data_IF_731260937711
#
_entry.id   IF_731260937711
#
_cell.length_a   1.000
_cell.length_b   1.000
_cell.length_c   1.000
_cell.angle_alpha   90.00
_cell.angle_beta   90.00
_cell.angle_gamma   90.00
#
_symmetry.space_group_name_H-M   'P 1'
#
loop_
_entity.id
_entity.type
_entity.pdbx_description
1 polymer ?
#
# COMPACT_ATOMS: atom_id res chain seq x y z
N UNK A 1 5.54 -0.02 9.50
CA UNK A 1 4.27 -1.40 8.23
C UNK A 1 3.46 -2.23 9.44
N UNK A 2 2.18 -1.77 8.99
CA UNK A 2 1.02 -2.40 9.60
C UNK A 2 0.77 -3.36 8.58
N UNK A 3 0.18 -5.17 9.72
CA UNK A 3 -0.20 -5.82 8.96
C UNK A 3 -1.39 -6.40 9.36
N UNK A 4 -2.61 -6.93 9.10
CA UNK A 4 -3.65 -6.89 9.64
C UNK A 4 -3.93 -8.46 8.94
N UNK A 5 -4.98 -9.28 10.03
CA UNK A 5 -5.62 -10.72 10.34
C UNK A 5 -4.46 -11.42 10.87
N UNK A 6 -3.93 -12.57 9.46
CA UNK A 6 -3.10 -13.12 10.41
C UNK A 6 -1.79 -13.32 9.68
N UNK A 7 -1.61 -12.09 9.60
CA UNK A 7 -0.18 -11.63 8.81
C UNK A 7 0.94 -12.35 9.62
N UNK A 8 1.90 -13.06 9.17
CA UNK A 8 3.24 -13.24 9.64
C UNK A 8 4.42 -12.67 9.35
N UNK A 9 5.31 -12.28 10.01
CA UNK A 9 6.72 -11.91 9.66
C UNK A 9 7.88 -13.15 9.74
N UNK A 10 8.43 -13.92 8.56
CA UNK A 10 9.30 -14.46 8.85
C UNK A 10 10.41 -14.17 8.91
N UNK A 11 11.14 -13.79 9.92
CA UNK A 11 12.07 -13.46 10.59
C UNK A 11 13.65 -13.87 9.37
N UNK A 12 13.52 -15.21 9.19
CA UNK A 12 14.60 -15.73 8.13
C UNK A 12 14.40 -15.23 6.90
N UNK A 13 13.66 -14.63 6.03
CA UNK A 13 13.39 -14.39 5.47
C UNK A 13 13.41 -12.87 5.10
N UNK A 14 12.89 -11.89 6.32
CA UNK A 14 12.83 -10.72 6.00
C UNK A 14 14.35 -9.88 6.56
N UNK A 15 15.30 -11.21 6.98
CA UNK A 15 16.59 -10.73 7.47
C UNK A 15 16.13 -9.71 8.37
N UNK A 16 17.67 -8.78 7.90
CA UNK A 16 17.64 -7.30 8.77
C UNK A 16 16.73 -6.17 8.38
N UNK A 17 15.99 -6.61 6.93
CA UNK A 17 14.78 -5.28 6.84
C UNK A 17 13.67 -5.71 7.71
N UNK A 18 13.63 -6.96 8.68
CA UNK A 18 12.06 -6.82 10.07
C UNK A 18 12.76 -6.22 11.40
N UNK A 19 14.30 -5.82 11.53
CA UNK A 19 14.40 -5.18 12.58
C UNK A 19 14.51 -3.41 12.12
N UNK A 20 14.80 -3.28 11.11
CA UNK A 20 14.84 -1.96 10.31
C UNK A 20 13.90 -0.96 10.49
N UNK A 21 12.74 -2.15 10.51
CA UNK A 21 10.99 -1.61 10.07
C UNK A 21 10.26 -1.99 11.22
N UNK A 22 9.68 -0.53 11.46
CA UNK A 22 8.62 -0.54 12.53
C UNK A 22 7.43 -1.88 12.35
N UNK A 23 7.17 -2.93 12.89
CA UNK A 23 5.71 -3.81 12.18
C UNK A 23 4.99 -3.76 13.25
N UNK A 24 3.83 -3.39 12.90
CA UNK A 24 2.45 -3.35 14.35
C UNK A 24 1.92 -4.49 13.43
N UNK A 25 0.99 -5.33 14.30
CA UNK A 25 0.19 -5.96 13.75
C UNK A 25 -1.30 -5.53 14.63
N UNK A 26 -2.51 -5.75 13.49
CA UNK A 26 -3.79 -5.08 14.16
C UNK A 26 -4.62 -6.02 13.86
N UNK A 27 -5.88 -6.39 14.18
CA UNK A 27 -7.23 -7.55 13.70
C UNK A 27 -7.43 -6.80 12.54
N UNK A 28 -8.04 -5.47 11.98
CA UNK A 28 -8.76 -5.30 10.88
C UNK A 28 -8.00 -3.62 11.35
N UNK A 29 -7.73 -3.58 9.42
CA UNK A 29 -7.39 -2.40 9.11
C UNK A 29 -8.01 -1.09 9.37
N UNK A 30 -9.58 -0.92 9.28
CA UNK A 30 -10.70 0.44 9.09
C UNK A 30 -9.90 1.23 10.39
N UNK A 31 -9.97 0.71 11.33
CA UNK A 31 -9.66 1.38 12.78
C UNK A 31 -8.38 2.44 12.37
N UNK A 32 -7.67 2.08 11.74
CA UNK A 32 -6.37 2.27 12.09
C UNK A 32 -6.24 3.04 10.77
N UNK A 33 -6.76 2.94 9.36
CA UNK A 33 -6.62 3.91 8.27
C UNK A 33 -7.01 5.42 9.01
N UNK A 34 -8.18 5.08 9.77
CA UNK A 34 -8.93 6.39 9.87
C UNK A 34 -8.62 7.46 10.99
N UNK A 35 -7.90 6.64 11.71
CA UNK A 35 -6.64 7.24 12.96
C UNK A 35 -5.55 7.95 11.67
N UNK A 36 -5.14 7.63 11.59
CA UNK A 36 -4.14 7.87 9.88
C UNK A 36 -4.73 9.17 9.48
N UNK A 37 -6.11 9.00 8.76
CA UNK A 37 -6.78 10.06 7.98
C UNK A 37 -6.82 11.34 8.97
N UNK A 38 -6.91 10.50 10.50
CA UNK A 38 -7.78 11.68 11.19
C UNK A 38 -6.44 12.66 11.62
N UNK A 39 -4.92 11.95 11.54
CA UNK A 39 -3.79 12.97 11.56
C UNK A 39 -3.08 13.73 10.41
N UNK A 40 -4.16 13.04 9.21
CA UNK A 40 -3.39 13.86 8.45
C UNK A 40 -2.79 13.68 7.20
N UNK A 41 -3.07 12.52 6.91
CA UNK A 41 -2.22 11.20 6.16
C UNK A 41 -3.39 11.19 4.81
N UNK A 42 -2.95 10.83 3.86
CA UNK A 42 -3.32 10.96 2.59
C UNK A 42 -3.45 9.11 2.54
N UNK A 43 -4.74 8.65 2.49
CA UNK A 43 -4.40 7.14 2.12
C UNK A 43 -4.84 6.82 0.59
N UNK A 44 -3.68 5.93 0.22
CA UNK A 44 -3.54 5.69 -1.23
C UNK A 44 -3.43 4.21 -1.34
N UNK A 45 -4.02 3.95 -2.17
CA UNK A 45 -4.78 1.95 -2.37
C UNK A 45 -4.14 1.81 -3.90
N UNK A 46 -3.49 0.78 -3.86
CA UNK A 46 -2.82 0.11 -4.59
C UNK A 46 -3.84 -0.75 -5.23
N UNK A 47 -4.65 -0.64 -6.69
CA UNK A 47 -5.64 -1.24 -6.91
C UNK A 47 -6.03 -0.88 -8.55
N UNK A 48 -6.45 -1.75 -9.05
CA UNK A 48 -6.55 -2.08 -10.78
C UNK A 48 -7.93 -1.53 -10.65
N UNK A 49 -8.32 -0.23 -11.05
CA UNK A 49 -9.98 0.19 -10.90
C UNK A 49 -10.05 1.07 -11.98
N UNK A 50 -11.25 1.54 -12.66
CA UNK A 50 -11.40 2.40 -13.47
C UNK A 50 -11.16 3.66 -13.30
N UNK A 51 -11.52 4.08 -12.11
CA UNK A 51 -10.79 5.36 -11.52
C UNK A 51 -9.84 5.54 -11.11
N UNK A 52 -8.77 4.37 -10.92
CA UNK A 52 -7.39 4.84 -10.98
C UNK A 52 -6.37 5.35 -11.92
N UNK A 53 -5.80 6.30 -10.85
CA UNK A 53 -4.28 7.04 -11.63
C UNK A 53 -3.43 6.50 -11.68
N UNK A 54 -3.11 6.69 -12.95
CA UNK A 54 -1.60 5.49 -12.80
C UNK A 54 -0.45 6.30 -12.10
N UNK A 55 0.62 5.51 -11.66
CA UNK A 55 1.33 5.74 -10.58
C UNK A 55 2.41 6.67 -11.68
N UNK A 56 2.30 6.46 -12.66
CA UNK A 56 3.43 7.87 -13.69
C UNK A 56 2.90 9.29 -13.39
N UNK A 57 1.61 9.49 -13.29
CA UNK A 57 1.19 10.38 -12.96
C UNK A 57 0.58 10.97 -11.37
N UNK A 58 0.90 10.14 -10.56
CA UNK A 58 0.35 10.58 -9.27
C UNK A 58 1.33 11.42 -8.81
N UNK A 59 0.95 12.34 -7.78
CA UNK A 59 2.07 13.08 -7.27
C UNK A 59 1.90 12.48 -5.90
N UNK A 60 2.72 11.79 -4.98
CA UNK A 60 1.97 11.35 -3.40
C UNK A 60 2.15 12.70 -2.76
N UNK A 61 1.62 12.42 -1.77
CA UNK A 61 2.05 13.72 -0.68
C UNK A 61 3.03 12.90 0.40
N UNK A 62 4.29 13.57 1.02
CA UNK A 62 5.13 13.36 1.72
C UNK A 62 4.26 12.25 3.10
N UNK A 63 3.17 12.87 3.76
CA UNK A 63 2.52 11.87 4.54
C UNK A 63 0.95 11.32 3.82
N UNK A 64 2.04 9.81 3.40
CA UNK A 64 0.65 8.97 2.76
C UNK A 64 0.88 7.58 3.49
N UNK A 65 -0.33 7.15 3.77
CA UNK A 65 -0.41 5.68 3.73
C UNK A 65 -0.86 4.61 2.77
N UNK A 66 0.27 4.11 2.31
CA UNK A 66 -0.03 3.20 1.36
C UNK A 66 -0.92 1.69 1.38
N UNK A 67 -2.17 1.48 0.97
CA UNK A 67 -2.51 0.57 1.32
C UNK A 67 -2.01 -0.20 0.03
N UNK A 68 -2.47 -1.87 0.77
CA UNK A 68 -2.15 -3.07 -0.69
C UNK A 68 -2.84 -4.15 -0.19
N UNK A 69 -4.03 -4.69 -0.73
CA UNK A 69 -4.76 -5.65 -1.25
C UNK A 69 -4.41 -7.12 -1.15
N UNK A 70 -5.08 -8.04 -0.56
CA UNK A 70 -4.89 -9.59 -0.91
C UNK A 70 -4.79 -9.53 -2.32
N UNK A 71 -3.99 -10.72 -2.77
CA UNK A 71 -3.66 -11.00 -4.22
C UNK A 71 -5.00 -11.44 -4.66
N UNK A 72 -5.90 -12.35 -3.83
CA UNK A 72 -6.68 -13.48 -4.62
C UNK A 72 -8.32 -11.87 -4.14
N UNK A 73 -8.07 -11.43 -3.63
CA UNK A 73 -9.69 -10.32 -2.89
C UNK A 73 -9.31 -8.83 -3.07
N UNK A 74 -7.95 -8.61 -3.55
CA UNK A 74 -7.89 -7.19 -3.64
C UNK A 74 -8.46 -6.54 -2.04
N UNK A 75 -8.20 -5.01 -2.18
CA UNK A 75 -8.77 -4.26 -1.18
C UNK A 75 -10.21 -5.13 -0.54
N UNK A 76 -10.43 -4.82 0.34
CA UNK A 76 -11.96 -4.95 0.89
C UNK A 76 -12.59 -3.78 0.85
N UNK A 77 -14.05 -3.66 0.39
CA UNK A 77 -15.33 -2.94 0.59
C UNK A 77 -14.93 -1.51 1.45
N UNK A 78 -15.18 -2.15 2.45
CA UNK A 78 -15.17 -1.65 3.53
C UNK A 78 -12.99 -0.77 3.54
N UNK A 79 -12.49 -0.86 3.46
CA UNK A 79 -11.43 -0.43 3.55
C UNK A 79 -11.29 0.56 2.35
N UNK A 80 -11.99 0.32 0.84
CA UNK A 80 -11.81 0.94 -0.26
C UNK A 80 -12.84 2.68 0.61
N UNK A 81 -13.61 2.53 1.09
CA UNK A 81 -14.13 3.51 1.69
C UNK A 81 -13.51 4.91 1.97
N UNK A 82 -12.58 4.26 2.88
CA UNK A 82 -11.19 5.17 3.30
C UNK A 82 -10.35 5.43 2.70
N UNK A 83 -10.25 5.04 1.72
CA UNK A 83 -9.15 5.14 0.35
C UNK A 83 -8.97 6.62 -0.55
N UNK A 84 -8.65 7.77 -0.58
CA UNK A 84 -9.08 8.89 -0.95
C UNK A 84 -8.81 9.04 -2.35
N UNK A 85 -7.73 8.31 -2.81
CA UNK A 85 -7.02 8.07 -4.12
C UNK A 85 -6.52 6.43 -4.48
N UNK A 86 -6.95 6.22 -5.64
CA UNK A 86 -6.42 4.80 -6.15
C UNK A 86 -5.96 4.62 -7.26
N UNK A 87 -4.46 4.18 -7.31
CA UNK A 87 -3.40 4.34 -7.80
C UNK A 87 -2.87 2.52 -8.25
N UNK A 88 -2.72 2.85 -9.91
CA UNK A 88 -2.71 1.91 -10.52
C UNK A 88 -0.86 1.57 -10.80
N UNK A 89 -0.46 0.53 -11.40
CA UNK A 89 0.89 0.49 -11.70
C UNK A 89 0.54 -0.19 -12.96
N UNK A 90 0.32 0.29 -14.17
CA UNK A 90 0.32 -0.19 -15.29
C UNK A 90 0.98 -1.61 -15.73
N UNK A 91 0.54 -2.65 -16.31
CA UNK A 91 0.50 -3.95 -16.75
C UNK A 91 0.90 -4.06 -18.60
N UNK A 92 2.23 -4.16 -18.80
CA UNK A 92 2.89 -4.43 -20.08
C UNK A 92 2.11 -5.45 -20.51
N UNK A 93 1.85 -6.28 -21.61
CA UNK A 93 2.01 -7.64 -21.82
C UNK A 93 0.71 -8.17 -21.75
N UNK A 94 1.10 -9.19 -20.80
CA UNK A 94 -0.51 -10.23 -20.60
C UNK A 94 -1.50 -9.40 -19.48
N UNK A 95 -2.80 -9.90 -19.55
CA UNK A 95 -3.69 -8.78 -18.50
C UNK A 95 -3.85 -9.76 -17.21
N UNK A 96 -2.36 -9.68 -17.00
CA UNK A 96 -2.27 -10.28 -15.15
C UNK A 96 -2.07 -8.68 -14.08
N UNK A 97 -2.75 -8.61 -13.69
CA UNK A 97 -2.28 -7.66 -12.25
C UNK A 97 -0.78 -8.51 -11.68
N UNK A 98 -0.10 -7.32 -11.26
CA UNK A 98 1.18 -7.89 -10.44
C UNK A 98 0.77 -8.19 -9.03
N UNK A 99 2.27 -9.19 -8.70
CA UNK A 99 1.91 -9.88 -7.40
C UNK A 99 1.61 -8.00 -6.04
N UNK A 100 1.45 -8.59 -5.16
CA UNK A 100 1.16 -7.35 -3.81
C UNK A 100 2.47 -6.93 -3.87
N UNK A 101 3.57 -7.83 -3.49
CA UNK A 101 4.42 -7.15 -3.02
C UNK A 101 5.44 -6.96 -4.08
N UNK A 102 5.27 -7.38 -5.31
CA UNK A 102 5.74 -6.03 -6.26
C UNK A 102 5.30 -4.43 -6.05
N UNK A 103 4.12 -4.64 -6.66
CA UNK A 103 3.35 -3.61 -6.82
C UNK A 103 3.25 -2.64 -5.39
N UNK A 104 4.01 -3.04 -4.29
CA UNK A 104 4.32 -2.26 -3.07
C UNK A 104 5.36 -1.83 -3.20
N UNK A 105 6.62 -2.35 -3.50
CA UNK A 105 7.76 -2.02 -3.81
C UNK A 105 8.23 -1.02 -5.12
N UNK A 106 7.56 -1.24 -6.07
CA UNK A 106 7.12 -0.16 -7.37
C UNK A 106 6.60 1.22 -6.81
N UNK A 107 5.38 0.77 -5.72
CA UNK A 107 5.42 2.25 -5.43
C UNK A 107 5.84 3.06 -4.41
N UNK A 108 6.43 2.23 -4.10
CA UNK A 108 7.36 2.46 -2.66
C UNK A 108 8.57 2.96 -3.14
N UNK A 109 8.84 2.55 -4.38
CA UNK A 109 10.28 3.16 -5.05
C UNK A 109 10.02 4.64 -5.64
N UNK A 110 8.89 4.51 -6.46
CA UNK A 110 7.82 6.08 -7.04
C UNK A 110 7.99 6.69 -5.44
N UNK A 111 7.52 6.34 -4.62
CA UNK A 111 7.32 7.47 -3.78
C UNK A 111 8.64 7.96 -3.21
N UNK A 112 9.89 7.04 -2.97
CA UNK A 112 11.51 7.63 -2.78
C UNK A 112 11.82 8.52 -3.91
N UNK A 113 11.24 8.09 -4.88
CA UNK A 113 12.13 9.13 -6.35
C UNK A 113 11.32 10.40 -6.14
N UNK A 114 9.71 11.12 -5.37
CA UNK A 114 9.54 11.81 -5.24
C UNK A 114 9.96 12.72 -3.94
N UNK A 115 10.05 11.67 -3.08
CA UNK A 115 10.44 12.12 -1.69
C UNK A 115 11.99 11.37 -1.26
N UNK A 116 13.23 11.78 -1.88
CA UNK A 116 14.55 10.75 -1.96
C UNK A 116 14.76 10.84 -0.56
N UNK A 117 14.41 11.87 0.40
CA UNK A 117 14.84 12.20 1.93
C UNK A 117 13.79 11.93 2.67
N UNK A 118 12.82 11.48 2.27
CA UNK A 118 11.72 11.24 3.57
C UNK A 118 10.75 12.23 3.36
#
# INVERSE_FOLDING_TARGET
>A
MICCGNAKVIGKIARDAAEALEIEIHRTLPPVLKKFRDEGFEIVGLEQTTDAVSIFEFAFQRRTVLVVGNERTGIEEDVLRLIGDAVEIPVYGLPYAHNAATAAAMALFEFCRQYPTG
#
